data_IF_009093133232
#
_entry.id   IF_009093133232
#
_cell.length_a   1.000
_cell.length_b   1.000
_cell.length_c   1.000
_cell.angle_alpha   90.00
_cell.angle_beta   90.00
_cell.angle_gamma   90.00
#
_symmetry.space_group_name_H-M   'P 1'
#
loop_
_entity.id
_entity.type
_entity.pdbx_description
1 polymer ?
#
# COMPACT_ATOMS: atom_id res chain seq x y z
N UNK A 1 4.56 -23.66 -47.06
CA UNK A 1 5.87 -23.27 -46.58
C UNK A 1 5.89 -23.54 -45.33
N UNK A 2 4.62 -24.21 -44.90
CA UNK A 2 5.02 -23.94 -43.34
C UNK A 2 5.15 -25.78 -42.31
N UNK A 3 5.36 -26.64 -43.94
CA UNK A 3 6.01 -27.79 -43.80
C UNK A 3 7.11 -27.97 -43.46
N UNK A 4 7.87 -26.83 -43.94
CA UNK A 4 9.58 -27.14 -43.82
C UNK A 4 9.83 -26.23 -42.57
N UNK A 5 9.15 -25.18 -42.00
CA UNK A 5 9.03 -24.99 -40.55
C UNK A 5 8.42 -25.74 -39.35
N UNK A 6 7.50 -26.90 -39.20
CA UNK A 6 7.07 -28.31 -38.75
C UNK A 6 8.68 -29.17 -38.60
N UNK A 7 8.86 -29.25 -39.92
CA UNK A 7 9.93 -30.31 -39.98
C UNK A 7 11.07 -29.76 -38.94
N UNK A 8 12.01 -27.99 -39.44
CA UNK A 8 12.81 -27.66 -38.97
C UNK A 8 12.45 -27.73 -37.11
N UNK A 9 11.34 -27.13 -36.63
CA UNK A 9 10.98 -27.15 -34.98
C UNK A 9 11.07 -28.85 -35.15
N UNK A 10 10.58 -29.60 -35.03
CA UNK A 10 10.47 -31.44 -34.98
C UNK A 10 12.07 -31.72 -34.76
N UNK A 11 13.36 -31.10 -35.64
CA UNK A 11 14.61 -31.19 -35.27
C UNK A 11 14.46 -30.87 -33.76
N UNK A 12 14.70 -29.38 -33.93
CA UNK A 12 14.76 -28.41 -32.84
C UNK A 12 14.58 -29.45 -31.37
N UNK A 13 13.11 -30.09 -31.75
CA UNK A 13 12.58 -30.37 -29.80
C UNK A 13 13.65 -31.83 -30.12
N UNK A 14 13.31 -32.28 -31.13
CA UNK A 14 14.51 -33.65 -31.00
C UNK A 14 15.97 -33.57 -30.13
N UNK A 15 16.28 -32.44 -30.66
CA UNK A 15 17.67 -32.02 -30.34
C UNK A 15 17.80 -31.80 -29.09
N UNK A 16 17.07 -30.89 -28.63
CA UNK A 16 16.64 -30.29 -27.28
C UNK A 16 16.20 -31.17 -26.10
N UNK A 17 15.73 -32.25 -26.43
CA UNK A 17 15.43 -33.32 -25.51
C UNK A 17 16.31 -34.50 -25.39
N UNK A 18 17.55 -34.51 -26.58
CA UNK A 18 18.67 -35.23 -26.35
C UNK A 18 19.57 -34.28 -25.28
N UNK A 19 19.48 -32.91 -25.99
CA UNK A 19 20.65 -32.23 -24.94
C UNK A 19 20.40 -31.79 -23.84
N UNK A 20 18.89 -32.33 -22.73
CA UNK A 20 18.74 -32.88 -22.01
C UNK A 20 19.29 -33.73 -20.65
N UNK A 21 19.94 -34.81 -21.54
CA UNK A 21 21.30 -35.72 -21.21
C UNK A 21 22.21 -34.86 -21.07
N UNK A 22 22.89 -34.66 -19.58
CA UNK A 22 23.92 -34.17 -19.23
C UNK A 22 25.61 -34.87 -19.83
N UNK A 23 25.07 -36.20 -20.43
CA UNK A 23 26.26 -36.75 -20.79
C UNK A 23 26.56 -36.30 -22.27
N UNK A 24 25.46 -36.15 -23.14
CA UNK A 24 25.50 -35.83 -24.60
C UNK A 24 25.79 -34.76 -24.73
N UNK A 25 25.50 -33.46 -24.06
CA UNK A 25 25.33 -31.87 -23.65
C UNK A 25 27.27 -31.47 -23.37
N UNK A 26 27.95 -32.28 -22.55
CA UNK A 26 29.04 -32.37 -22.10
C UNK A 26 29.90 -33.19 -22.66
N UNK A 27 29.86 -34.29 -23.62
CA UNK A 27 30.46 -35.19 -24.44
C UNK A 27 30.84 -34.16 -25.73
N UNK A 28 29.60 -33.66 -26.38
CA UNK A 28 29.87 -32.64 -27.67
C UNK A 28 30.33 -31.83 -27.45
N UNK A 29 30.14 -30.85 -26.28
CA UNK A 29 31.02 -29.65 -25.49
C UNK A 29 32.65 -30.47 -25.80
N UNK A 30 33.02 -31.03 -24.92
CA UNK A 30 34.39 -31.80 -24.81
C UNK A 30 34.97 -32.25 -26.06
N UNK A 31 33.77 -32.65 -26.88
CA UNK A 31 34.41 -33.38 -28.24
C UNK A 31 34.97 -32.31 -29.39
N UNK A 32 34.09 -30.95 -29.08
CA UNK A 32 34.44 -29.92 -30.01
C UNK A 32 35.53 -28.85 -29.56
N UNK A 33 36.05 -28.66 -27.80
CA UNK A 33 37.07 -28.23 -27.30
C UNK A 33 38.46 -29.24 -27.89
N UNK A 34 38.18 -30.27 -27.54
CA UNK A 34 39.60 -31.41 -28.31
C UNK A 34 39.79 -31.47 -29.59
N UNK A 35 38.98 -31.46 -30.17
CA UNK A 35 39.02 -31.65 -31.87
C UNK A 35 38.78 -30.56 -32.75
N UNK A 36 39.04 -29.20 -31.42
CA UNK A 36 38.92 -28.27 -32.61
C UNK A 36 39.75 -27.52 -33.69
N UNK A 37 40.69 -28.51 -33.53
CA UNK A 37 41.80 -28.79 -35.10
C UNK A 37 40.64 -29.35 -36.56
N UNK A 38 40.25 -30.00 -35.71
CA UNK A 38 39.35 -30.50 -37.39
C UNK A 38 38.26 -29.71 -37.44
N UNK A 39 37.49 -29.09 -36.77
CA UNK A 39 36.61 -28.48 -36.93
C UNK A 39 37.54 -27.08 -37.78
N UNK A 40 38.19 -26.72 -37.31
CA UNK A 40 38.86 -25.59 -38.07
C UNK A 40 39.66 -26.14 -39.29
N UNK A 41 39.58 -26.96 -39.46
CA UNK A 41 39.92 -27.77 -41.30
C UNK A 41 39.06 -27.29 -41.65
N UNK A 42 37.67 -28.15 -41.10
CA UNK A 42 36.51 -27.84 -41.97
C UNK A 42 35.39 -26.41 -42.24
N UNK A 43 35.62 -25.94 -41.01
CA UNK A 43 35.19 -24.63 -41.20
C UNK A 43 35.63 -23.65 -41.74
N UNK A 44 37.06 -23.80 -41.98
CA UNK A 44 38.45 -22.60 -42.43
C UNK A 44 38.20 -23.05 -44.05
N UNK A 45 37.72 -21.45 -44.04
CA UNK A 45 38.13 -21.09 -45.76
C UNK A 45 39.15 -21.55 -47.07
N UNK A 46 39.99 -22.95 -46.48
CA UNK A 46 40.95 -22.82 -47.34
C UNK A 46 40.91 -23.46 -48.82
N UNK A 47 41.76 -22.96 -49.50
CA UNK A 47 42.14 -23.34 -51.23
C UNK A 47 41.50 -24.67 -52.01
N UNK A 48 42.16 -26.00 -51.17
CA UNK A 48 42.03 -27.10 -51.30
C UNK A 48 41.50 -27.67 -51.68
N UNK A 49 40.18 -27.01 -51.29
CA UNK A 49 38.78 -27.99 -51.60
C UNK A 49 38.58 -28.86 -50.62
N UNK A 50 37.10 -30.07 -50.70
CA UNK A 50 36.95 -30.77 -49.81
C UNK A 50 37.75 -31.78 -49.64
N UNK A 51 38.45 -32.02 -50.66
CA UNK A 51 39.63 -33.90 -51.23
C UNK A 51 40.76 -33.08 -50.20
N UNK A 52 41.67 -32.29 -50.14
CA UNK A 52 42.71 -31.44 -49.62
C UNK A 52 42.43 -31.90 -47.90
N UNK A 53 41.42 -31.23 -47.75
CA UNK A 53 40.78 -31.27 -46.49
C UNK A 53 40.56 -32.35 -45.56
N UNK A 54 40.23 -33.27 -46.25
CA UNK A 54 39.91 -35.21 -46.00
C UNK A 54 41.56 -35.60 -45.87
N UNK A 55 42.25 -35.29 -47.21
CA UNK A 55 43.50 -35.75 -47.00
C UNK A 55 44.78 -35.35 -45.86
N UNK A 56 43.86 -34.39 -45.71
CA UNK A 56 44.97 -33.72 -44.57
C UNK A 56 44.42 -34.04 -42.97
N UNK A 57 43.05 -34.49 -42.78
CA UNK A 57 42.78 -34.90 -41.61
C UNK A 57 42.99 -36.42 -41.63
N UNK A 58 42.92 -37.08 -42.66
CA UNK A 58 44.03 -38.82 -42.92
C UNK A 58 44.99 -38.64 -42.93
N UNK A 59 46.16 -37.83 -43.13
CA UNK A 59 47.11 -38.19 -43.27
C UNK A 59 48.07 -37.80 -42.03
N UNK A 60 47.74 -36.05 -41.45
CA UNK A 60 48.63 -35.40 -40.55
C UNK A 60 47.20 -34.79 -39.66
N UNK A 61 46.17 -35.45 -39.21
CA UNK A 61 45.61 -35.39 -37.83
C UNK A 61 45.00 -36.35 -37.02
N UNK A 62 44.82 -37.50 -38.09
CA UNK A 62 44.51 -38.93 -37.52
C UNK A 62 45.12 -40.03 -38.48
N UNK A 63 46.15 -40.40 -38.77
CA UNK A 63 46.92 -41.15 -39.43
C UNK A 63 46.77 -42.73 -38.85
N UNK A 64 46.67 -43.29 -38.26
CA UNK A 64 46.18 -44.54 -37.13
C UNK A 64 44.26 -44.66 -37.38
N UNK A 65 43.79 -46.02 -37.91
CA UNK A 65 42.37 -45.98 -37.10
C UNK A 65 42.60 -45.80 -35.85
N UNK A 66 43.19 -46.08 -34.92
CA UNK A 66 42.94 -45.93 -33.46
C UNK A 66 43.28 -44.96 -32.96
N UNK A 67 44.03 -43.86 -33.68
CA UNK A 67 43.61 -42.31 -33.31
C UNK A 67 42.35 -41.41 -33.27
N UNK A 68 41.77 -42.30 -34.55
CA UNK A 68 40.26 -41.67 -34.47
C UNK A 68 39.12 -42.43 -33.34
N UNK A 69 39.37 -43.42 -32.90
CA UNK A 69 38.53 -43.47 -31.62
C UNK A 69 38.77 -43.45 -30.31
N UNK A 70 40.33 -43.33 -30.31
CA UNK A 70 40.93 -42.42 -28.85
C UNK A 70 40.34 -40.93 -28.71
N UNK A 71 41.05 -40.49 -29.87
CA UNK A 71 40.44 -38.57 -29.99
C UNK A 71 39.53 -38.55 -29.94
N UNK A 72 38.41 -38.93 -31.33
CA UNK A 72 37.34 -38.69 -31.85
C UNK A 72 35.99 -39.31 -30.26
N UNK A 73 36.53 -40.07 -30.11
CA UNK A 73 35.19 -41.10 -28.92
C UNK A 73 36.01 -40.80 -27.43
N UNK A 74 36.73 -41.44 -27.11
CA UNK A 74 37.50 -41.84 -25.97
C UNK A 74 37.79 -40.70 -24.81
N UNK A 75 38.63 -40.30 -25.59
CA UNK A 75 39.11 -38.80 -24.95
C UNK A 75 38.29 -37.28 -24.24
N UNK A 76 37.19 -37.35 -25.74
CA UNK A 76 36.20 -36.79 -24.91
C UNK A 76 35.20 -37.07 -24.21
N UNK A 77 34.83 -38.11 -24.42
CA UNK A 77 33.86 -38.86 -23.01
C UNK A 77 34.51 -39.14 -21.77
N UNK A 78 35.97 -39.30 -21.64
CA UNK A 78 36.49 -39.39 -20.49
C UNK A 78 36.41 -38.27 -19.91
N UNK A 79 36.81 -36.71 -20.57
CA UNK A 79 36.78 -35.48 -20.03
C UNK A 79 35.12 -34.92 -19.60
N UNK A 80 34.30 -35.68 -20.63
CA UNK A 80 32.73 -35.40 -20.08
C UNK A 80 32.61 -36.27 -18.53
N UNK A 81 32.86 -37.63 -18.88
CA UNK A 81 32.45 -37.87 -17.61
C UNK A 81 33.33 -37.05 -16.38
N UNK A 82 34.46 -36.90 -16.42
CA UNK A 82 35.13 -36.32 -15.45
C UNK A 82 34.27 -34.98 -15.22
N UNK A 83 33.81 -33.86 -16.19
CA UNK A 83 33.37 -32.81 -15.92
C UNK A 83 32.06 -33.19 -15.47
N UNK A 84 31.14 -34.43 -15.52
CA UNK A 84 30.00 -34.47 -14.79
C UNK A 84 29.95 -34.54 -13.15
N UNK A 85 31.19 -36.20 -13.24
CA UNK A 85 31.01 -36.89 -11.77
C UNK A 85 32.31 -35.97 -11.10
N UNK A 86 33.07 -35.24 -11.46
CA UNK A 86 34.39 -34.69 -10.76
C UNK A 86 34.13 -32.90 -10.13
N UNK A 87 33.24 -32.60 -11.51
CA UNK A 87 33.21 -31.23 -11.07
C UNK A 87 32.30 -30.78 -10.24
N UNK A 88 31.20 -31.56 -10.03
CA UNK A 88 30.22 -31.16 -9.29
C UNK A 88 30.69 -31.16 -7.40
N UNK A 89 31.09 -32.44 -7.04
CA UNK A 89 31.77 -32.24 -5.60
C UNK A 89 32.71 -30.99 -5.44
N UNK A 90 33.45 -30.82 -6.06
CA UNK A 90 34.23 -30.02 -6.20
C UNK A 90 33.71 -28.23 -6.37
N UNK A 91 32.88 -27.77 -6.88
CA UNK A 91 31.94 -26.73 -6.65
C UNK A 91 31.25 -26.76 -5.47
N UNK A 92 30.51 -27.65 -5.17
CA UNK A 92 29.81 -27.83 -4.02
C UNK A 92 30.95 -27.26 -2.65
N UNK A 93 32.01 -28.07 -2.43
CA UNK A 93 32.73 -28.10 -1.53
C UNK A 93 33.58 -26.15 -1.73
N UNK A 94 33.64 -25.64 -3.14
CA UNK A 94 34.33 -24.39 -3.33
C UNK A 94 32.44 -22.96 -2.68
N UNK A 95 31.50 -23.32 -3.33
CA UNK A 95 30.68 -22.96 -2.90
C UNK A 95 30.32 -22.84 -0.84
N UNK A 96 29.91 -23.63 -0.76
CA UNK A 96 30.14 -24.08 0.73
C UNK A 96 31.20 -22.99 1.69
N UNK A 97 32.85 -23.63 1.51
CA UNK A 97 33.54 -22.34 1.53
C UNK A 97 33.49 -21.06 1.46
N UNK A 98 32.65 -20.37 0.68
CA UNK A 98 32.30 -18.99 0.05
C UNK A 98 31.10 -18.98 0.50
N UNK A 99 30.44 -19.50 1.06
CA UNK A 99 28.99 -19.12 1.70
C UNK A 99 29.24 -18.84 3.47
N UNK A 100 29.90 -19.60 3.80
CA UNK A 100 30.80 -19.72 5.24
C UNK A 100 31.39 -18.50 4.76
N UNK A 101 32.19 -18.06 4.19
CA UNK A 101 33.28 -16.51 4.10
C UNK A 101 32.29 -15.53 4.56
N UNK A 102 30.96 -15.95 3.39
CA UNK A 102 30.47 -14.54 3.48
C UNK A 102 29.64 -14.41 4.44
N UNK A 103 29.20 -15.37 5.39
CA UNK A 103 28.74 -15.60 6.43
C UNK A 103 29.56 -14.94 8.06
N UNK A 104 31.24 -15.11 7.50
CA UNK A 104 31.74 -14.64 8.83
C UNK A 104 31.69 -13.32 8.03
N UNK A 105 31.77 -12.94 7.38
CA UNK A 105 32.11 -11.34 6.72
C UNK A 105 31.08 -10.41 7.30
N UNK A 106 29.63 -10.87 7.30
CA UNK A 106 28.32 -10.23 7.75
C UNK A 106 28.81 -10.26 8.93
N UNK A 107 28.82 -11.78 9.83
CA UNK A 107 29.10 -11.68 11.41
C UNK A 107 29.96 -10.57 11.79
N UNK A 108 31.45 -10.15 10.66
CA UNK A 108 31.86 -9.55 11.23
C UNK A 108 31.62 -8.16 11.32
N UNK A 109 31.10 -7.71 10.31
CA UNK A 109 30.11 -6.40 10.01
C UNK A 109 29.49 -5.91 11.00
N UNK A 110 28.28 -6.95 11.30
CA UNK A 110 27.27 -6.66 12.55
C UNK A 110 27.81 -6.78 13.61
N UNK A 111 28.97 -7.14 13.91
CA UNK A 111 30.12 -7.16 15.15
C UNK A 111 30.31 -5.68 15.31
N UNK A 112 30.66 -4.93 14.24
CA UNK A 112 31.15 -3.46 14.06
C UNK A 112 30.26 -2.46 13.65
N UNK A 113 29.07 -2.72 13.68
CA UNK A 113 27.85 -1.86 13.13
C UNK A 113 26.64 -2.09 14.62
N UNK A 114 26.71 -2.57 15.12
CA UNK A 114 26.36 -2.30 16.52
C UNK A 114 24.90 -3.00 16.16
N UNK A 115 24.45 -2.92 14.61
CA UNK A 115 23.35 -3.61 14.55
C UNK A 115 23.21 -5.23 14.73
N UNK A 116 22.75 -5.76 15.70
CA UNK A 116 21.92 -7.40 15.91
C UNK A 116 21.40 -7.50 14.70
N UNK A 117 21.55 -8.37 13.93
CA UNK A 117 20.73 -8.99 12.91
C UNK A 117 19.86 -10.44 14.23
N UNK A 118 18.41 -9.87 14.21
CA UNK A 118 17.94 -11.16 15.23
C UNK A 118 18.74 -12.32 14.43
N UNK A 119 18.41 -13.76 15.52
CA UNK A 119 18.38 -14.61 15.36
C UNK A 119 17.24 -15.31 14.49
N UNK A 120 17.31 -16.66 14.16
CA UNK A 120 16.40 -17.31 13.44
C UNK A 120 15.27 -17.19 14.54
N UNK A 121 15.36 -17.77 15.98
CA UNK A 121 14.55 -18.04 16.87
C UNK A 121 14.02 -16.85 17.37
N UNK A 122 15.00 -15.62 17.37
CA UNK A 122 14.29 -14.24 17.84
C UNK A 122 13.26 -13.63 16.63
N UNK A 123 13.44 -14.24 15.36
CA UNK A 123 12.83 -13.27 14.36
C UNK A 123 11.56 -14.37 14.35
N UNK A 124 11.33 -16.05 14.71
CA UNK A 124 10.60 -16.71 14.95
C UNK A 124 9.84 -16.31 16.42
N UNK A 125 10.17 -15.99 17.39
CA UNK A 125 9.78 -14.86 18.68
C UNK A 125 8.91 -13.92 18.32
N UNK A 126 9.82 -13.42 17.47
CA UNK A 126 9.20 -11.31 16.75
C UNK A 126 7.83 -12.16 16.32
N UNK A 127 7.96 -12.47 15.44
CA UNK A 127 6.60 -12.90 14.42
C UNK A 127 5.80 -13.36 15.32
N UNK A 128 5.77 -14.56 16.39
CA UNK A 128 4.46 -14.49 17.11
C UNK A 128 3.73 -13.84 18.03
N UNK A 129 5.18 -12.82 18.53
CA UNK A 129 3.89 -11.31 19.31
C UNK A 129 3.65 -10.99 18.15
N UNK A 130 4.07 -10.28 17.05
CA UNK A 130 3.26 -9.67 16.28
C UNK A 130 1.88 -10.34 15.77
N UNK A 131 2.15 -11.57 15.74
CA UNK A 131 0.51 -12.45 15.28
C UNK A 131 -0.17 -11.97 16.66
N UNK A 132 -0.06 -11.82 17.78
CA UNK A 132 -0.72 -12.02 18.88
C UNK A 132 -1.72 -10.69 19.13
N UNK A 133 -0.39 -9.74 18.71
CA UNK A 133 -0.95 -8.08 19.21
C UNK A 133 -1.23 -8.05 18.07
N UNK A 134 -1.51 -8.60 16.56
CA UNK A 134 -2.43 -8.53 15.60
C UNK A 134 -3.67 -8.76 15.73
N UNK A 135 -3.41 -10.36 16.77
CA UNK A 135 -5.28 -10.60 16.82
C UNK A 135 -5.62 -9.83 18.08
N UNK A 136 -5.00 -9.72 19.25
CA UNK A 136 -5.58 -8.62 20.24
C UNK A 136 -6.32 -7.29 19.57
N UNK A 137 -5.49 -6.65 18.49
CA UNK A 137 -6.19 -5.69 17.88
C UNK A 137 -7.08 -5.80 17.41
N UNK A 138 -7.71 -6.89 17.00
CA UNK A 138 -8.66 -7.55 15.88
C UNK A 138 -9.78 -7.37 16.77
N UNK A 139 -9.91 -7.84 18.16
CA UNK A 139 -10.53 -8.08 19.36
C UNK A 139 -11.18 -6.60 19.38
N UNK A 140 -10.16 -6.05 19.79
CA UNK A 140 -10.61 -4.59 20.20
C UNK A 140 -11.19 -3.48 19.38
N UNK A 141 -10.79 -4.01 17.88
CA UNK A 141 -11.41 -3.31 16.69
C UNK A 141 -12.96 -3.54 16.88
N UNK A 142 -13.11 -5.01 17.20
CA UNK A 142 -14.65 -6.04 16.92
C UNK A 142 -15.24 -5.30 18.25
N UNK A 143 -15.20 -5.17 19.40
CA UNK A 143 -15.98 -4.73 20.35
C UNK A 143 -16.00 -2.91 20.21
N UNK A 144 -14.78 -2.70 19.64
CA UNK A 144 -15.68 -0.70 19.55
C UNK A 144 -16.39 -0.86 18.72
N UNK A 145 -16.16 -1.24 17.42
CA UNK A 145 -17.45 -1.28 16.58
C UNK A 145 -18.77 -1.97 16.86
N UNK A 146 -19.10 -2.32 17.73
CA UNK A 146 -20.13 -3.20 18.25
C UNK A 146 -20.61 -2.20 19.59
N UNK A 147 -19.98 -1.42 20.27
CA UNK A 147 -19.73 -0.52 20.87
C UNK A 147 -20.61 1.01 19.94
N UNK A 148 -20.00 1.31 19.00
CA UNK A 148 -20.33 2.21 18.33
C UNK A 148 -21.81 1.91 17.49
N UNK A 149 -22.11 0.58 17.48
CA UNK A 149 -23.26 0.71 16.69
C UNK A 149 -24.50 0.19 17.78
N UNK A 150 -23.87 0.35 19.09
CA UNK A 150 -24.94 0.29 20.29
C UNK A 150 -25.08 1.45 20.36
N UNK A 151 -24.22 2.52 20.04
CA UNK A 151 -24.38 4.00 20.34
C UNK A 151 -25.24 4.81 19.22
N UNK A 152 -25.32 3.82 18.29
CA UNK A 152 -26.02 4.93 17.18
C UNK A 152 -27.74 4.20 17.22
N UNK A 153 -27.78 2.71 17.74
CA UNK A 153 -28.77 2.68 18.24
C UNK A 153 -29.84 3.31 19.26
N UNK A 154 -28.80 3.59 20.42
CA UNK A 154 -29.69 4.54 21.43
C UNK A 154 -29.83 5.69 20.50
N UNK A 155 -29.29 6.57 19.77
CA UNK A 155 -29.35 7.98 19.20
C UNK A 155 -30.08 7.78 18.50
N UNK A 156 -30.70 6.90 17.71
CA UNK A 156 -31.77 6.62 17.01
C UNK A 156 -33.51 6.41 17.68
N UNK A 157 -33.30 6.01 18.67
CA UNK A 157 -33.76 5.31 19.74
C UNK A 157 -34.72 7.02 20.23
N UNK A 158 -33.30 7.80 20.99
CA UNK A 158 -33.57 9.07 21.77
C UNK A 158 -34.15 9.95 20.33
N UNK A 159 -33.69 9.47 19.29
CA UNK A 159 -34.52 10.52 18.12
C UNK A 159 -35.81 10.59 17.91
N UNK A 160 -36.27 8.84 17.88
CA UNK A 160 -37.64 8.73 18.03
C UNK A 160 -38.43 8.91 19.08
N UNK A 161 -38.16 8.77 20.05
CA UNK A 161 -38.55 9.24 21.40
C UNK A 161 -39.15 10.97 21.15
N UNK A 162 -37.80 11.62 20.86
CA UNK A 162 -37.77 13.15 20.83
C UNK A 162 -38.93 13.52 19.53
N UNK A 163 -39.11 12.89 18.18
CA UNK A 163 -40.17 12.63 17.34
C UNK A 163 -41.49 12.96 17.98
N UNK A 164 -41.87 11.45 18.73
CA UNK A 164 -43.01 11.21 19.90
C UNK A 164 -43.51 12.26 20.66
N UNK A 165 -42.44 12.97 21.35
CA UNK A 165 -42.22 13.91 22.37
C UNK A 165 -42.97 15.52 21.42
N UNK A 166 -42.44 16.06 20.22
CA UNK A 166 -42.78 16.86 19.52
C UNK A 166 -44.30 16.24 19.06
N UNK A 167 -44.87 15.78 18.58
CA UNK A 167 -46.13 15.32 18.01
C UNK A 167 -47.10 15.45 18.99
N UNK A 168 -46.87 14.80 20.25
CA UNK A 168 -47.53 15.26 21.74
C UNK A 168 -47.70 16.65 22.00
N UNK A 169 -46.62 17.90 21.98
CA UNK A 169 -46.90 19.13 22.36
C UNK A 169 -47.20 19.65 21.17
N UNK A 170 -46.91 19.27 19.98
CA UNK A 170 -48.34 19.68 18.26
C UNK A 170 -49.66 19.55 18.85
N UNK A 171 -49.96 18.23 19.46
CA UNK A 171 -51.55 17.77 19.52
C UNK A 171 -51.66 18.80 21.23
N UNK A 172 -51.53 18.97 21.73
CA UNK A 172 -51.65 19.91 23.04
C UNK A 172 -51.91 20.99 22.69
N UNK A 173 -50.81 21.69 21.57
CA UNK A 173 -50.76 23.15 21.49
C UNK A 173 -52.05 23.39 20.63
N UNK A 174 -52.49 22.39 19.64
CA UNK A 174 -53.96 22.02 19.37
C UNK A 174 -55.29 22.28 20.21
N UNK A 175 -55.25 21.42 21.11
CA UNK A 175 -56.37 21.38 22.21
C UNK A 175 -56.32 22.55 23.00
N UNK A 176 -55.08 23.24 23.61
CA UNK A 176 -54.93 24.94 24.06
C UNK A 176 -55.70 25.79 22.98
N UNK A 177 -55.51 25.64 21.83
CA UNK A 177 -56.03 26.75 20.77
C UNK A 177 -57.62 26.16 20.66
N UNK A 178 -58.39 24.99 20.72
CA UNK A 178 -59.40 24.66 21.12
C UNK A 178 -60.73 25.29 22.12
N UNK A 179 -59.76 25.10 23.17
CA UNK A 179 -60.06 25.73 24.31
C UNK A 179 -60.07 26.93 24.47
N UNK A 180 -59.19 27.82 24.16
CA UNK A 180 -58.82 29.30 24.28
C UNK A 180 -60.09 30.20 22.94
N UNK A 181 -60.83 29.19 22.23
CA UNK A 181 -61.86 29.79 21.28
C UNK A 181 -63.10 30.22 22.18
N UNK A 182 -63.25 31.32 21.97
CA UNK A 182 -64.23 32.50 23.16
C UNK A 182 -65.66 31.70 22.75
N UNK A 183 -65.85 31.28 24.03
CA UNK A 183 -67.29 30.29 24.32
C UNK A 183 -68.33 31.40 23.14
N UNK A 184 -68.89 30.63 22.84
CA UNK A 184 -70.18 31.03 22.01
C UNK A 184 -70.95 32.23 23.05
N UNK A 185 -70.72 33.33 22.74
CA UNK A 185 -71.86 34.38 22.88
C UNK A 185 -73.01 34.47 23.47
N UNK A 186 -73.37 33.71 24.06
CA UNK A 186 -74.45 33.66 24.70
C UNK A 186 -75.08 34.94 25.55
N UNK A 187 -75.95 35.57 25.18
CA UNK A 187 -76.41 37.10 26.13
C UNK A 187 -76.49 36.34 27.73
N UNK A 188 -75.08 37.18 28.23
CA UNK A 188 -75.01 36.75 29.58
C UNK A 188 -75.87 37.75 30.60
N UNK A 189 -77.07 37.67 31.16
CA UNK A 189 -77.54 38.66 31.88
C UNK A 189 -76.82 38.82 33.58
N UNK A 190 -76.64 39.62 33.76
CA UNK A 190 -75.42 40.60 34.65
C UNK A 190 -76.33 40.52 36.14
N UNK A 191 -76.68 39.65 36.42
CA UNK A 191 -77.31 40.11 38.25
C UNK A 191 -76.57 39.68 38.82
N UNK A 192 -75.73 40.89 39.76
CA UNK A 192 -74.35 40.47 40.44
C UNK A 192 -74.85 39.97 41.96
N UNK A 193 -74.11 39.16 42.27
CA UNK A 193 -73.40 39.62 43.70
C UNK A 193 -72.14 38.39 44.41
N UNK A 194 -71.17 39.05 44.84
CA UNK A 194 -70.20 38.62 45.32
C UNK A 194 -68.84 38.66 45.14
N UNK A 195 -68.34 39.15 44.57
CA UNK A 195 -67.13 39.51 43.57
C UNK A 195 -65.87 39.51 44.86
N UNK A 196 -65.83 39.23 45.97
CA UNK A 196 -65.13 40.02 47.29
C UNK A 196 -64.35 38.64 47.88
N UNK A 197 -65.11 37.17 47.64
CA UNK A 197 -64.39 35.92 48.35
C UNK A 197 -63.46 34.99 47.35
N UNK A 198 -63.88 35.41 46.28
CA UNK A 198 -62.45 34.59 45.22
C UNK A 198 -61.31 35.41 45.05
N UNK A 199 -61.81 36.83 45.33
CA UNK A 199 -59.70 37.52 45.31
C UNK A 199 -58.49 36.75 46.67
N UNK A 200 -59.20 35.79 47.57
CA UNK A 200 -58.35 35.25 48.53
C UNK A 200 -58.09 33.83 48.24
N UNK A 201 -58.61 33.22 47.20
CA UNK A 201 -58.11 31.77 46.82
C UNK A 201 -57.20 31.53 45.65
N UNK A 202 -56.77 33.06 45.06
CA UNK A 202 -55.88 33.22 44.01
C UNK A 202 -54.89 33.73 43.98
N UNK A 203 -54.60 34.24 45.20
CA UNK A 203 -53.42 34.88 46.53
C UNK A 203 -52.42 33.69 46.60
N UNK A 204 -53.06 32.32 47.03
CA UNK A 204 -52.73 31.57 47.79
C UNK A 204 -51.80 29.95 46.76
N UNK A 205 -52.47 30.52 45.38
CA UNK A 205 -51.71 29.86 44.23
C UNK A 205 -50.44 30.20 43.18
N UNK A 206 -50.17 31.77 43.43
CA UNK A 206 -49.03 32.20 43.00
C UNK A 206 -47.95 32.10 43.80
N UNK A 207 -48.03 31.78 45.52
CA UNK A 207 -46.46 31.42 46.33
C UNK A 207 -46.19 30.24 46.07
N UNK A 208 -47.31 29.24 45.88
CA UNK A 208 -46.69 27.64 45.63
C UNK A 208 -46.11 27.29 44.12
N UNK A 209 -46.42 28.36 43.01
CA UNK A 209 -45.37 28.30 41.88
C UNK A 209 -44.24 28.90 42.10
N UNK A 210 -43.95 30.07 42.89
CA UNK A 210 -42.79 30.73 43.29
C UNK A 210 -41.38 29.32 44.15
N UNK A 211 -41.94 28.86 44.36
CA UNK A 211 -40.98 27.46 45.39
C UNK A 211 -40.42 26.34 44.12
N UNK A 212 -41.59 25.83 43.22
CA UNK A 212 -41.26 25.14 42.05
C UNK A 212 -39.97 25.38 41.39
N UNK A 213 -39.63 26.47 41.01
CA UNK A 213 -38.14 27.30 39.99
C UNK A 213 -36.95 27.02 40.32
N UNK A 214 -36.76 26.72 41.74
CA UNK A 214 -35.20 26.59 41.98
C UNK A 214 -34.12 25.30 42.64
N UNK A 215 -35.09 24.72 41.28
CA UNK A 215 -34.07 23.42 41.23
C UNK A 215 -32.73 23.80 40.43
N UNK A 216 -32.04 24.37 41.05
CA UNK A 216 -30.41 24.14 40.91
C UNK A 216 -29.89 22.83 40.51
N UNK A 217 -29.64 22.25 39.39
CA UNK A 217 -28.69 20.94 39.14
C UNK A 217 -27.34 21.32 39.08
N UNK A 218 -26.73 20.90 40.26
CA UNK A 218 -25.28 21.45 40.43
C UNK A 218 -24.71 20.05 39.48
N UNK A 219 -23.73 20.54 38.91
CA UNK A 219 -22.46 19.36 38.43
C UNK A 219 -21.67 20.20 38.57
N UNK A 220 -20.74 19.60 39.98
CA UNK A 220 -19.19 19.68 40.19
C UNK A 220 -18.87 21.15 40.67
N UNK A 221 -19.34 21.45 41.36
CA UNK A 221 -19.44 22.45 42.19
C UNK A 221 -18.73 23.82 41.67
N UNK A 222 -19.01 23.96 40.45
CA UNK A 222 -18.35 25.32 39.59
C UNK A 222 -19.37 25.98 39.08
N UNK A 223 -19.84 27.38 39.01
CA UNK A 223 -20.91 27.98 38.54
C UNK A 223 -20.54 27.96 36.79
N UNK A 224 -20.68 27.61 35.30
CA UNK A 224 -20.41 27.86 34.63
C UNK A 224 -21.93 28.34 33.36
N UNK A 225 -21.68 29.60 33.23
CA UNK A 225 -23.13 30.32 32.13
C UNK A 225 -22.65 29.37 31.04
N UNK A 226 -23.52 28.97 30.90
CA UNK A 226 -24.09 28.13 29.25
C UNK A 226 -24.52 29.62 27.73
N UNK A 227 -24.12 29.78 27.28
CA UNK A 227 -24.37 30.67 26.17
C UNK A 227 -25.17 30.13 24.82
N UNK A 228 -26.12 30.29 24.61
CA UNK A 228 -27.15 29.91 23.68
C UNK A 228 -26.90 30.74 22.46
N UNK A 229 -26.80 29.87 21.37
CA UNK A 229 -26.48 30.26 19.74
C UNK A 229 -26.46 31.98 19.12
N UNK A 230 -25.89 32.32 18.47
CA UNK A 230 -26.25 33.65 17.72
C UNK A 230 -26.05 32.67 16.12
N UNK A 231 -27.47 32.86 15.49
CA UNK A 231 -26.96 32.30 14.13
C UNK A 231 -26.52 33.81 13.59
N UNK A 232 -25.51 33.25 12.83
CA UNK A 232 -24.69 33.86 11.08
C UNK A 232 -23.53 33.53 11.12
N UNK A 233 -23.71 33.07 9.51
CA UNK A 233 -22.36 31.81 8.86
C UNK A 233 -22.67 30.77 9.22
N UNK A 234 -23.48 30.04 8.46
CA UNK A 234 -23.50 28.77 7.65
C UNK A 234 -23.23 29.15 6.19
N UNK A 235 -21.77 29.07 5.92
CA UNK A 235 -21.72 28.70 4.39
C UNK A 235 -20.17 28.14 4.48
N UNK A 236 -20.25 26.84 4.09
CA UNK A 236 -19.37 25.65 3.94
C UNK A 236 -18.89 24.69 5.67
N UNK A 237 -19.21 23.84 6.01
CA UNK A 237 -18.86 22.83 6.68
C UNK A 237 -18.79 21.40 6.19
N UNK A 238 -17.69 21.14 5.78
CA UNK A 238 -17.56 19.55 5.65
C UNK A 238 -17.00 18.91 7.16
N UNK A 239 -17.63 17.56 7.45
CA UNK A 239 -17.40 17.62 8.51
C UNK A 239 -15.85 16.62 8.43
N UNK A 240 -14.50 17.08 8.58
CA UNK A 240 -13.89 16.74 9.27
C UNK A 240 -13.61 16.52 10.78
N UNK A 241 -13.92 16.09 11.50
CA UNK A 241 -13.43 15.19 13.06
C UNK A 241 -13.49 14.44 13.28
N UNK A 242 -11.85 14.60 14.11
CA UNK A 242 -11.06 13.14 14.20
C UNK A 242 -10.31 12.28 13.32
N UNK A 243 -9.10 12.77 13.52
CA UNK A 243 -8.04 11.83 13.22
C UNK A 243 -7.00 12.99 13.51
N UNK A 244 -6.39 13.30 15.21
CA UNK A 244 -5.25 14.38 15.47
C UNK A 244 -4.91 13.58 16.50
N UNK A 245 -3.92 12.61 15.79
CA UNK A 245 -2.88 12.05 17.47
C UNK A 245 -2.00 11.87 16.41
N UNK A 246 -1.00 13.04 15.44
CA UNK A 246 0.28 13.24 15.11
C UNK A 246 0.57 14.86 14.85
N UNK A 247 1.06 15.38 15.33
CA UNK A 247 1.49 16.84 14.97
C UNK A 247 2.99 16.65 13.60
N UNK A 248 2.83 15.91 13.29
CA UNK A 248 3.62 15.18 11.58
C UNK A 248 2.61 15.01 10.57
N UNK A 249 0.86 15.12 11.19
CA UNK A 249 0.22 14.88 9.72
C UNK A 249 -0.15 16.50 9.47
N UNK A 250 -0.52 17.22 10.28
CA UNK A 250 -1.01 18.20 9.95
C UNK A 250 -0.02 18.84 8.85
N UNK A 251 1.29 19.60 9.25
CA UNK A 251 2.22 19.65 8.37
C UNK A 251 1.87 19.33 6.57
N UNK A 252 1.86 18.00 6.62
CA UNK A 252 2.25 17.56 5.61
C UNK A 252 0.70 17.36 4.76
N UNK A 253 -0.14 17.12 5.40
CA UNK A 253 -1.48 17.49 4.83
C UNK A 253 -1.62 18.86 4.26
N UNK A 254 -1.29 20.28 5.00
CA UNK A 254 -1.71 21.31 4.28
C UNK A 254 -0.18 21.57 3.62
N UNK A 255 0.65 20.96 3.85
CA UNK A 255 1.56 21.31 2.14
C UNK A 255 0.94 20.39 0.98
N UNK A 256 0.61 19.34 1.07
CA UNK A 256 0.04 18.97 0.27
C UNK A 256 -1.19 19.82 -0.30
N UNK A 257 -2.25 20.30 0.04
CA UNK A 257 -3.65 20.80 0.08
C UNK A 257 -2.98 22.26 -0.91
N UNK A 258 -1.43 22.70 -0.01
CA UNK A 258 -1.14 24.12 -1.30
C UNK A 258 -0.55 23.45 -2.42
N UNK A 259 0.19 22.86 -2.43
CA UNK A 259 0.93 22.13 -3.85
C UNK A 259 -0.41 21.69 -4.44
N UNK A 260 -1.54 21.07 -4.32
CA UNK A 260 -2.60 20.61 -4.85
C UNK A 260 -3.43 21.82 -5.45
N UNK A 261 -3.54 22.90 -4.79
CA UNK A 261 -3.96 24.37 -4.73
C UNK A 261 -3.07 24.92 -5.80
N UNK A 262 -1.90 24.88 -6.04
CA UNK A 262 -1.03 25.58 -6.41
C UNK A 262 -0.58 24.93 -8.24
N UNK A 263 -0.89 23.60 -8.01
CA UNK A 263 -0.65 23.07 -9.05
C UNK A 263 -1.73 23.30 -10.16
N UNK A 264 -2.98 23.28 -9.80
CA UNK A 264 -4.16 23.82 -10.20
C UNK A 264 -4.07 24.96 -11.02
N UNK A 265 -2.69 25.68 -10.40
CA UNK A 265 -2.87 27.39 -11.65
C UNK A 265 -2.15 27.01 -12.80
N UNK A 266 -1.40 26.19 -13.00
CA UNK A 266 -1.33 25.80 -14.50
C UNK A 266 0.58 27.12 -14.62
N UNK A 267 0.97 27.07 -13.59
CA UNK A 267 2.56 27.71 -13.55
C UNK A 267 3.00 26.88 -13.13
N UNK A 268 4.71 27.17 -14.25
CA UNK A 268 5.40 26.24 -13.72
C UNK A 268 6.80 26.79 -13.33
N UNK A 269 6.87 26.26 -12.14
CA UNK A 269 7.60 26.76 -10.85
C UNK A 269 8.63 26.01 -11.20
N UNK A 270 10.24 26.61 -10.90
CA UNK A 270 11.21 26.13 -10.93
C UNK A 270 11.02 25.64 -9.42
N UNK A 271 12.06 24.45 -9.19
CA UNK A 271 12.34 23.87 -7.44
C UNK A 271 12.62 24.75 -6.17
N UNK A 272 13.62 25.71 -6.58
CA UNK A 272 13.89 26.78 -5.80
C UNK A 272 12.73 27.77 -5.50
N UNK A 273 11.49 27.53 -6.29
CA UNK A 273 10.24 28.79 -6.24
C UNK A 273 9.66 27.95 -5.26
N UNK A 274 9.65 26.64 -5.34
CA UNK A 274 9.07 25.89 -4.54
C UNK A 274 9.05 25.94 -2.76
N UNK A 275 10.46 25.48 -3.13
CA UNK A 275 11.42 25.96 -1.43
C UNK A 275 10.95 27.17 -0.73
N UNK A 276 11.32 28.22 -1.58
CA UNK A 276 10.88 29.18 -0.98
C UNK A 276 9.53 29.52 -0.75
N UNK A 277 8.68 29.29 -1.34
CA UNK A 277 7.37 29.55 -1.04
C UNK A 277 7.08 28.32 -0.06
N UNK A 278 7.58 27.45 -0.28
CA UNK A 278 6.94 26.21 1.69
C UNK A 278 7.71 27.33 2.54
N UNK A 279 9.25 27.31 2.57
CA UNK A 279 10.08 28.47 3.38
C UNK A 279 8.77 29.52 3.90
N UNK A 280 8.42 30.28 2.96
CA UNK A 280 7.37 31.26 3.27
C UNK A 280 6.37 31.30 4.33
N UNK A 281 6.17 30.12 3.71
CA UNK A 281 4.54 29.46 4.65
C UNK A 281 4.74 29.09 5.92
N UNK A 282 6.41 28.98 6.27
CA UNK A 282 6.82 27.97 7.72
C UNK A 282 7.12 26.84 7.33
N UNK A 283 7.03 26.10 5.78
CA UNK A 283 7.09 24.66 6.14
C UNK A 283 8.33 24.13 5.80
N UNK A 284 9.38 24.64 6.75
CA UNK A 284 10.80 24.17 6.81
C UNK A 284 10.97 22.46 6.56
N UNK A 285 10.68 22.01 7.55
CA UNK A 285 10.17 20.79 7.55
C UNK A 285 10.07 19.94 6.49
N UNK A 286 8.69 19.71 5.70
CA UNK A 286 8.52 19.61 4.63
C UNK A 286 9.53 20.29 3.21
N UNK A 287 9.87 21.32 3.07
CA UNK A 287 11.05 21.87 2.09
C UNK A 287 11.98 20.69 1.97
N UNK A 288 13.00 20.24 3.20
CA UNK A 288 14.03 19.72 3.33
C UNK A 288 13.66 17.93 2.71
N UNK A 289 12.14 17.74 3.38
CA UNK A 289 11.47 15.98 3.02
C UNK A 289 11.29 15.85 1.19
N UNK A 290 10.87 17.62 0.54
CA UNK A 290 10.42 17.12 -1.48
C UNK A 290 11.96 17.00 -1.75
N UNK A 291 13.12 16.60 -1.37
CA UNK A 291 13.86 16.24 -2.07
C UNK A 291 13.94 14.96 -1.88
N UNK A 292 13.21 14.04 -1.51
CA UNK A 292 12.89 12.88 -2.00
C UNK A 292 11.77 12.33 -2.87
N UNK A 293 10.60 13.18 -2.33
CA UNK A 293 9.23 13.21 -3.53
C UNK A 293 9.54 13.41 -5.01
N UNK A 294 10.20 14.24 -4.95
CA UNK A 294 10.57 14.72 -6.42
C UNK A 294 11.81 13.94 -7.26
N UNK A 295 12.27 12.93 -6.63
CA UNK A 295 12.75 11.36 -7.15
C UNK A 295 11.57 10.64 -7.72
N UNK A 296 10.47 10.77 -6.97
CA UNK A 296 9.89 9.87 -7.65
C UNK A 296 8.77 10.36 -8.91
N UNK A 297 8.51 11.97 -8.76
CA UNK A 297 7.99 12.20 -9.66
C UNK A 297 8.35 12.63 -11.14
N UNK A 298 9.82 12.25 -10.99
CA UNK A 298 10.86 12.45 -12.24
C UNK A 298 10.88 11.00 -12.74
N UNK A 299 10.34 9.96 -12.05
CA UNK A 299 10.33 8.28 -12.69
C UNK A 299 8.62 8.52 -13.78
N UNK A 300 7.94 9.17 -13.37
CA UNK A 300 6.80 8.85 -14.02
C UNK A 300 6.34 9.25 -15.39
N UNK A 301 7.26 10.25 -15.85
CA UNK A 301 7.05 11.12 -17.53
C UNK A 301 8.31 11.55 -17.87
N UNK A 302 8.81 10.83 -19.09
CA UNK A 302 9.22 11.25 -20.48
C UNK A 302 10.80 11.18 -20.32
N UNK A 303 11.88 10.31 -20.80
CA UNK A 303 12.52 10.20 -21.74
C UNK A 303 12.91 8.78 -21.54
N UNK A 304 13.13 8.16 -23.31
CA UNK A 304 13.63 7.15 -23.65
C UNK A 304 14.70 6.85 -23.20
N UNK A 305 15.28 5.79 -21.97
CA UNK A 305 16.68 5.25 -22.50
C UNK A 305 16.76 4.21 -21.37
N UNK A 306 17.30 2.70 -20.97
CA UNK A 306 17.08 2.36 -20.44
C UNK A 306 18.37 1.69 -19.32
N UNK A 307 18.70 2.28 -18.23
CA UNK A 307 19.38 1.70 -17.16
C UNK A 307 18.63 2.01 -15.68
N UNK A 308 18.42 0.79 -15.15
CA UNK A 308 18.09 0.43 -13.35
C UNK A 308 17.35 0.03 -13.20
N UNK A 309 17.45 -1.99 -13.06
CA UNK A 309 16.26 -2.74 -12.67
C UNK A 309 15.69 -2.41 -10.84
N UNK A 310 15.30 -1.50 -10.62
CA UNK A 310 14.68 -1.47 -9.18
C UNK A 310 13.74 -3.22 -8.88
N UNK A 311 14.30 -2.93 -7.73
CA UNK A 311 13.69 -4.67 -7.32
C UNK A 311 12.42 -4.14 -7.03
N UNK A 312 11.57 -4.76 -7.29
CA UNK A 312 9.75 -4.35 -6.62
C UNK A 312 9.47 -4.47 -5.36
N UNK A 313 10.31 -5.47 -4.67
CA UNK A 313 9.60 -6.06 -3.48
C UNK A 313 9.30 -4.63 -2.36
N UNK A 314 9.75 -3.57 -2.39
CA UNK A 314 9.64 -2.65 -1.75
C UNK A 314 8.59 -1.36 -1.83
N UNK A 315 7.53 -1.26 -2.29
CA UNK A 315 6.53 -0.33 -2.30
C UNK A 315 5.37 -0.32 -1.57
N UNK A 316 5.28 0.89 -0.80
CA UNK A 316 4.41 0.98 0.63
C UNK A 316 3.06 0.66 -0.41
N UNK A 317 2.17 -0.03 0.11
CA UNK A 317 0.39 -0.24 -0.41
C UNK A 317 0.24 0.82 -0.45
N UNK A 318 0.42 1.96 0.04
CA UNK A 318 -0.59 3.44 -0.31
C UNK A 318 0.53 4.06 -1.33
N UNK A 319 1.14 4.08 -1.35
CA UNK A 319 2.05 4.46 -2.93
C UNK A 319 1.33 4.01 -4.44
N UNK A 320 1.08 2.61 -4.08
CA UNK A 320 0.47 1.91 -5.63
C UNK A 320 -0.95 2.39 -5.57
N UNK A 321 -1.35 3.03 -4.25
CA UNK A 321 -2.97 3.38 -5.09
C UNK A 321 -2.89 4.88 -4.67
N UNK A 322 -2.26 5.71 -4.78
CA UNK A 322 -2.25 6.90 -5.61
C UNK A 322 -1.47 7.21 -7.00
N UNK A 323 -0.53 6.10 -7.24
CA UNK A 323 -0.69 5.65 -8.75
C UNK A 323 -1.86 5.60 -9.53
N UNK A 324 -2.58 4.45 -9.38
CA UNK A 324 -4.19 3.85 -9.58
C UNK A 324 -5.07 4.89 -9.73
N UNK A 325 -5.10 5.84 -8.96
CA UNK A 325 -6.23 7.41 -9.28
C UNK A 325 -6.05 8.06 -10.17
N UNK A 326 -4.41 8.29 -10.61
CA UNK A 326 -4.27 8.73 -11.65
C UNK A 326 -4.35 8.52 -13.13
N UNK A 327 -4.56 7.01 -12.75
CA UNK A 327 -4.92 6.56 -14.64
C UNK A 327 -6.30 6.32 -14.65
N UNK A 328 -7.20 6.21 -14.10
CA UNK A 328 -8.91 6.73 -14.09
C UNK A 328 -9.40 7.89 -14.55
N UNK A 329 -8.59 8.95 -14.51
CA UNK A 329 -8.76 10.66 -14.92
C UNK A 329 -8.61 10.59 -16.41
N UNK A 330 -8.27 9.66 -17.64
CA UNK A 330 -8.21 10.16 -18.92
C UNK A 330 -9.58 9.76 -19.44
N UNK A 331 -10.72 10.88 -20.06
CA UNK A 331 -11.37 11.00 -21.19
C UNK A 331 -11.16 10.02 -22.22
N UNK A 332 -11.73 9.95 -23.05
CA UNK A 332 -11.47 9.73 -24.23
C UNK A 332 -11.63 11.00 -25.42
N UNK A 333 -10.46 11.42 -25.87
CA UNK A 333 -10.55 12.32 -26.93
C UNK A 333 -11.10 11.98 -28.62
N UNK A 334 -12.35 12.20 -28.33
CA UNK A 334 -12.32 12.64 -30.03
C UNK A 334 -11.31 13.55 -31.03
#
# INVERSE_FOLDING_TARGET
>A
MDDAKTFVLGIFQTVRERFGNPLVSAFVVAWAIWNFRLLLVFLGSGDGGWKAKISYIDNYLFPKQLDWLIHGSLIPLGIALTWIYLLPPLLRRIAADHEKNLNRTRDAIFSATEVRTLSSEEALHLRSVMIKQRAEWQTEKAETVQSLENFAKRTEEQAKALELSKKRENELEDEIKKLKAPPPKKPFDFNGKSTEEKAKAIGIQLDLMAASNNALVTFDGKRVKWPWSTNEDAKFNIPLARFVESPLREETMAATLLIYKLGYVGKKMSFKDWEALLEKHGFNRAAQEVNHLYLVGVLSGLSAEPAFAVNEQNIPLWLAQIGFAITISEKPSD
#
